data_IF_681020457489
#
_entry.id   IF_681020457489
#
_cell.length_a   1.000
_cell.length_b   1.000
_cell.length_c   1.000
_cell.angle_alpha   90.00
_cell.angle_beta   90.00
_cell.angle_gamma   90.00
#
_symmetry.space_group_name_H-M   'P 1'
#
loop_
_entity.id
_entity.type
_entity.pdbx_description
1 polymer ?
#
# COMPACT_ATOMS: atom_id res chain seq x y z
N UNK A 1 14.11 -15.98 45.28
CA UNK A 1 13.28 -16.17 43.87
C UNK A 1 12.24 -15.63 43.25
N UNK A 2 11.68 -14.86 43.80
CA UNK A 2 10.43 -14.25 43.78
C UNK A 2 10.38 -13.17 42.50
N UNK A 3 11.47 -12.31 42.67
CA UNK A 3 11.71 -11.48 41.60
C UNK A 3 11.86 -11.48 40.34
N UNK A 4 12.94 -12.40 40.40
CA UNK A 4 13.14 -12.78 38.92
C UNK A 4 11.96 -13.27 37.79
N UNK A 5 10.84 -13.54 38.33
CA UNK A 5 9.84 -14.69 38.07
C UNK A 5 9.07 -13.24 37.33
N UNK A 6 8.78 -12.00 38.07
CA UNK A 6 7.97 -11.28 37.97
C UNK A 6 8.87 -9.67 36.72
N UNK A 7 9.99 -10.51 36.72
CA UNK A 7 10.41 -9.08 35.46
C UNK A 7 10.00 -10.01 34.28
N UNK A 8 10.32 -11.24 34.40
CA UNK A 8 10.49 -11.89 32.88
C UNK A 8 8.38 -11.86 32.51
N UNK A 9 7.57 -11.59 33.51
CA UNK A 9 6.56 -11.89 33.24
C UNK A 9 6.07 -10.13 32.81
N UNK A 10 6.74 -9.03 33.10
CA UNK A 10 6.48 -7.74 32.39
C UNK A 10 7.13 -7.53 31.07
N UNK A 11 7.97 -8.20 31.20
CA UNK A 11 8.44 -8.49 29.64
C UNK A 11 8.05 -8.81 28.74
N UNK A 12 7.79 -10.41 29.32
CA UNK A 12 6.39 -11.18 28.05
C UNK A 12 5.37 -10.11 27.53
N UNK A 13 4.76 -9.21 28.65
CA UNK A 13 3.67 -8.24 28.96
C UNK A 13 3.63 -7.28 27.69
N UNK A 14 4.99 -6.70 27.78
CA UNK A 14 5.33 -5.75 26.99
C UNK A 14 5.45 -6.07 25.63
N UNK A 15 6.74 -7.02 25.49
CA UNK A 15 6.12 -8.05 24.08
C UNK A 15 5.46 -8.48 23.56
N UNK A 16 4.03 -8.48 24.25
CA UNK A 16 2.58 -8.73 23.88
C UNK A 16 2.16 -7.92 23.19
N UNK A 17 2.30 -6.65 24.09
CA UNK A 17 1.97 -5.79 24.04
C UNK A 17 2.36 -5.27 22.51
N UNK A 18 4.12 -5.07 22.65
CA UNK A 18 4.53 -3.81 21.24
C UNK A 18 4.83 -4.89 20.02
N UNK A 19 4.52 -6.35 20.27
CA UNK A 19 4.35 -7.00 19.13
C UNK A 19 2.49 -7.73 19.29
N UNK A 20 1.84 -7.64 18.78
CA UNK A 20 0.34 -8.03 18.82
C UNK A 20 0.54 -9.64 18.50
N UNK A 21 1.03 -10.38 19.16
CA UNK A 21 1.09 -12.03 18.77
C UNK A 21 -0.25 -12.78 18.26
N UNK A 22 -1.29 -12.05 18.36
CA UNK A 22 -2.62 -12.80 18.32
C UNK A 22 -3.36 -12.06 16.93
N UNK A 23 -3.17 -12.82 15.66
CA UNK A 23 -3.86 -12.75 14.45
C UNK A 23 -5.27 -12.56 14.53
N UNK A 24 -5.64 -11.00 14.78
CA UNK A 24 -6.66 -10.83 14.71
C UNK A 24 -7.68 -10.78 13.66
N UNK A 25 -8.80 -10.53 13.12
CA UNK A 25 -9.59 -10.51 11.85
C UNK A 25 -8.81 -9.37 11.34
N UNK A 26 -8.63 -7.93 12.21
CA UNK A 26 -8.07 -6.65 11.28
C UNK A 26 -6.49 -7.15 10.58
N UNK A 27 -5.75 -7.78 10.88
CA UNK A 27 -4.35 -7.86 10.71
C UNK A 27 -4.53 -8.48 9.49
N UNK A 28 -5.43 -10.02 9.06
CA UNK A 28 -5.59 -10.76 8.11
C UNK A 28 -5.83 -9.93 7.44
N UNK A 29 -7.01 -9.22 7.05
CA UNK A 29 -7.38 -8.35 6.14
C UNK A 29 -6.44 -7.36 5.86
N UNK A 30 -6.40 -6.52 6.47
CA UNK A 30 -5.07 -5.31 6.12
C UNK A 30 -3.95 -6.53 4.97
N UNK A 31 -3.48 -7.78 5.43
CA UNK A 31 -2.98 -8.44 5.03
C UNK A 31 -3.39 -9.15 3.32
N UNK A 32 -4.46 -9.21 3.80
CA UNK A 32 -5.05 -9.86 2.28
C UNK A 32 -4.91 -8.97 1.38
N UNK A 33 -5.45 -7.46 1.44
CA UNK A 33 -5.63 -6.28 1.28
C UNK A 33 -4.37 -5.45 0.50
N UNK A 34 -3.32 -5.58 1.46
CA UNK A 34 -1.90 -5.40 0.79
C UNK A 34 -1.32 -6.39 -0.05
N UNK A 35 -1.75 -7.56 -0.13
CA UNK A 35 -1.24 -8.87 -1.05
C UNK A 35 -2.36 -8.61 -2.52
N UNK A 36 -3.19 -7.85 -2.41
CA UNK A 36 -4.46 -7.86 -3.89
C UNK A 36 -3.83 -6.77 -4.53
N UNK A 37 -3.18 -5.83 -3.55
CA UNK A 37 -3.20 -4.05 -4.24
C UNK A 37 -2.15 -4.32 -4.66
N UNK A 38 -0.63 -4.96 -4.56
CA UNK A 38 0.31 -4.82 -4.71
C UNK A 38 0.29 -6.08 -5.79
N UNK A 39 -0.54 -7.66 -6.40
CA UNK A 39 -0.80 -7.97 -6.85
C UNK A 39 -0.95 -7.25 -8.40
N UNK A 40 -2.50 -6.15 -8.15
CA UNK A 40 -2.87 -5.89 -9.04
C UNK A 40 -2.06 -4.27 -9.64
N UNK A 41 -1.41 -3.39 -8.72
CA UNK A 41 -0.14 -2.62 -8.91
C UNK A 41 1.06 -3.14 -9.63
N UNK A 42 1.74 -4.48 -9.57
CA UNK A 42 2.27 -5.13 -10.26
C UNK A 42 1.84 -5.12 -12.16
N UNK A 43 0.59 -5.61 -11.68
CA UNK A 43 -0.33 -6.37 -13.29
C UNK A 43 -0.97 -5.18 -14.00
N UNK A 44 -1.05 -3.97 -13.59
CA UNK A 44 -0.97 -2.61 -14.06
C UNK A 44 0.05 -2.11 -14.87
N UNK A 45 1.27 -1.97 -13.53
CA UNK A 45 2.30 -1.79 -14.05
C UNK A 45 3.15 -2.23 -15.43
N UNK A 46 2.88 -3.52 -15.23
CA UNK A 46 3.38 -4.75 -16.73
C UNK A 46 2.30 -4.00 -17.66
N UNK A 47 1.29 -3.65 -17.45
CA UNK A 47 0.37 -3.45 -18.35
C UNK A 47 0.94 -2.08 -19.22
N UNK A 48 1.89 -0.64 -18.39
CA UNK A 48 1.74 0.59 -18.93
C UNK A 48 3.03 -0.01 -19.90
N UNK A 49 3.91 -0.36 -19.39
CA UNK A 49 4.83 -1.00 -20.19
C UNK A 49 4.75 -2.07 -21.28
N UNK A 50 3.72 -2.68 -21.33
CA UNK A 50 3.30 -3.55 -22.19
C UNK A 50 2.46 -2.68 -23.94
N UNK A 51 1.86 -1.82 -23.27
CA UNK A 51 1.12 -0.80 -24.11
C UNK A 51 1.64 0.45 -24.39
N UNK A 52 3.09 0.64 -23.77
CA UNK A 52 3.77 1.73 -24.45
C UNK A 52 3.50 3.39 -23.49
N UNK A 53 2.66 2.95 -22.42
CA UNK A 53 2.01 4.21 -22.13
C UNK A 53 2.30 4.62 -20.93
N UNK A 54 4.16 4.81 -20.87
CA UNK A 54 4.68 5.72 -19.83
C UNK A 54 4.61 6.74 -19.94
N UNK A 55 4.24 7.33 -21.33
CA UNK A 55 4.73 8.62 -21.55
C UNK A 55 2.76 9.54 -21.37
N UNK A 56 1.99 8.99 -20.77
CA UNK A 56 0.50 9.36 -21.11
C UNK A 56 0.30 10.49 -20.20
N UNK A 57 0.97 10.58 -18.64
CA UNK A 57 1.15 11.55 -18.54
C UNK A 57 2.87 12.59 -18.09
N UNK A 58 2.84 13.67 -18.70
CA UNK A 58 4.84 13.37 -18.90
C UNK A 58 5.09 14.40 -17.74
N UNK A 59 4.22 14.97 -16.52
CA UNK A 59 4.90 15.25 -15.45
C UNK A 59 4.48 14.77 -14.65
N UNK A 60 4.90 15.08 -12.81
CA UNK A 60 4.44 14.65 -11.65
C UNK A 60 4.91 15.61 -10.83
N UNK A 61 3.80 15.51 -9.36
CA UNK A 61 2.54 15.01 -9.48
C UNK A 61 1.40 14.91 -10.13
N UNK A 62 1.60 16.47 -10.93
CA UNK A 62 0.04 16.84 -11.88
C UNK A 62 0.32 15.67 -12.83
N UNK A 63 -0.44 14.91 -13.88
CA UNK A 63 -0.55 14.14 -14.88
C UNK A 63 0.31 15.11 -16.43
N UNK A 64 -0.48 16.62 -16.05
CA UNK A 64 0.19 17.31 -17.12
C UNK A 64 0.29 18.83 -16.46
N UNK A 65 1.38 19.76 -16.98
CA UNK A 65 1.40 21.12 -16.38
C UNK A 65 -0.08 21.90 -16.00
N UNK A 66 -1.20 21.63 -17.06
CA UNK A 66 -2.51 22.54 -16.61
C UNK A 66 -3.30 21.65 -15.75
N UNK A 67 -3.20 20.12 -15.77
CA UNK A 67 -4.45 19.26 -15.39
C UNK A 67 -3.86 17.97 -14.26
N UNK A 68 -4.32 17.90 -13.04
CA UNK A 68 -4.34 16.71 -12.05
C UNK A 68 -4.49 15.86 -12.20
N UNK A 69 -4.94 15.51 -13.68
CA UNK A 69 -6.11 14.34 -14.06
C UNK A 69 -5.86 13.70 -15.43
N UNK A 70 -6.11 12.59 -16.11
CA UNK A 70 -6.04 12.33 -17.15
C UNK A 70 -6.97 13.50 -18.44
N UNK A 71 -6.76 13.78 -19.26
CA UNK A 71 -7.40 14.80 -19.98
C UNK A 71 -7.95 13.21 -20.73
N UNK A 72 -8.85 14.06 -21.85
CA UNK A 72 -9.50 12.76 -23.08
C UNK A 72 -8.99 12.93 -24.23
N UNK A 73 -7.44 14.71 -24.43
CA UNK A 73 -7.16 14.33 -25.08
C UNK A 73 -6.26 13.39 -25.62
N UNK A 74 -5.81 12.89 -24.44
CA UNK A 74 -4.22 11.61 -23.65
C UNK A 74 -4.76 10.03 -24.36
N UNK A 75 -6.17 10.03 -24.85
CA UNK A 75 -6.54 8.98 -24.94
C UNK A 75 -6.66 7.59 -24.27
N UNK A 76 -6.47 7.03 -24.47
CA UNK A 76 -6.51 5.38 -23.76
C UNK A 76 -5.07 5.51 -22.83
N UNK A 77 -4.01 5.98 -23.56
CA UNK A 77 -2.72 5.80 -22.79
C UNK A 77 -2.61 6.57 -21.26
N UNK A 78 -3.18 7.33 -21.57
CA UNK A 78 -3.14 8.40 -20.12
C UNK A 78 -3.63 7.99 -19.27
N UNK A 79 -5.18 7.19 -19.57
CA UNK A 79 -5.97 6.69 -18.69
C UNK A 79 -5.45 5.36 -17.80
N UNK A 80 -4.62 5.16 -18.75
CA UNK A 80 -4.05 3.66 -18.20
C UNK A 80 -2.39 4.18 -17.23
N UNK A 81 -1.63 4.90 -17.58
CA UNK A 81 -1.33 5.63 -16.71
C UNK A 81 -1.22 6.61 -15.60
N UNK A 82 -2.02 6.79 -15.70
CA UNK A 82 -2.67 7.73 -14.09
C UNK A 82 -3.20 6.77 -13.94
N UNK A 83 -4.51 5.61 -13.87
CA UNK A 83 -4.69 4.36 -12.97
C UNK A 83 -3.85 3.66 -12.46
N UNK A 84 -2.65 3.62 -12.87
CA UNK A 84 -1.70 2.79 -11.94
C UNK A 84 -0.80 4.22 -11.17
N UNK A 85 -1.01 4.93 -11.46
CA UNK A 85 0.26 6.29 -9.89
C UNK A 85 -1.33 6.13 -9.41
N UNK A 86 -2.61 5.95 -9.66
CA UNK A 86 -3.90 5.99 -8.40
C UNK A 86 -3.71 4.74 -7.62
N UNK A 87 -3.63 3.94 -8.01
CA UNK A 87 -3.02 2.53 -7.73
C UNK A 87 -2.21 2.55 -6.37
N UNK A 88 -0.98 3.23 -6.86
CA UNK A 88 0.12 3.51 -5.95
C UNK A 88 -0.60 4.34 -4.40
N UNK A 89 -1.10 5.10 -4.86
CA UNK A 89 -1.70 5.69 -3.86
C UNK A 89 -2.48 4.94 -2.73
N UNK A 90 -3.73 3.92 -3.19
CA UNK A 90 -4.36 2.93 -3.02
C UNK A 90 -3.85 2.63 -1.74
N UNK A 91 -2.38 1.94 -2.49
CA UNK A 91 -1.56 0.71 -1.84
C UNK A 91 -0.86 1.69 -0.92
N UNK A 92 -0.52 2.85 -0.71
CA UNK A 92 0.04 3.46 0.47
C UNK A 92 -0.87 3.63 1.37
N UNK A 93 -2.44 3.92 1.62
CA UNK A 93 -3.15 4.09 2.32
C UNK A 93 -3.63 3.07 2.99
N UNK A 94 -3.69 1.35 2.10
CA UNK A 94 -3.56 0.38 2.59
C UNK A 94 -2.39 -0.42 3.31
N UNK A 95 -0.74 0.11 3.28
CA UNK A 95 0.16 -0.40 3.73
C UNK A 95 0.03 0.80 5.07
N UNK A 96 -0.10 1.84 5.02
CA UNK A 96 -0.03 2.50 6.38
C UNK A 96 -1.40 1.80 7.10
N UNK A 97 -2.38 1.39 7.11
CA UNK A 97 -3.58 0.15 7.46
C UNK A 97 -2.99 -0.88 8.11
N UNK A 98 -2.26 -1.51 7.31
CA UNK A 98 -1.30 -2.80 7.89
C UNK A 98 -0.48 -2.92 8.56
N UNK A 99 0.16 -1.32 8.54
CA UNK A 99 1.19 -0.84 9.87
C UNK A 99 0.61 -0.70 11.02
N UNK A 100 -0.72 0.01 11.11
CA UNK A 100 -1.75 0.67 12.17
C UNK A 100 -2.15 -1.07 12.67
N UNK A 101 -2.46 -1.92 11.81
CA UNK A 101 -3.16 -3.29 12.31
C UNK A 101 -2.07 -3.72 13.61
N UNK A 102 -0.59 -3.67 13.31
CA UNK A 102 0.17 -4.45 14.10
C UNK A 102 0.79 -4.03 15.11
N UNK A 103 0.37 -2.73 14.86
CA UNK A 103 1.03 -1.92 16.57
C UNK A 103 -0.04 -1.61 17.57
#
# INVERSE_FOLDING_TARGET
MKGGREAKDVRRKISDFLFRTQVDGWVRATAWASLLANSLLILTGGLVRLTGSGLGCPTWPRCTDDSWTSTAAMGIHGAIEFGNRLLTFVLTLVAIAAFLAVI
#
